data_IF_855604446557
#
_entry.id   IF_855604446557
#
_cell.length_a   1.000
_cell.length_b   1.000
_cell.length_c   1.000
_cell.angle_alpha   90.00
_cell.angle_beta   90.00
_cell.angle_gamma   90.00
#
_symmetry.space_group_name_H-M   'P 1'
#
loop_
_entity.id
_entity.type
_entity.pdbx_description
1 polymer ?
#
# COMPACT_ATOMS: atom_id res chain seq x y z
N UNK A 1 -73.32 -4.17 -36.53
CA UNK A 1 -73.29 -3.96 -34.81
C UNK A 1 -71.48 -3.79 -34.70
N UNK A 2 -70.96 -3.09 -33.83
CA UNK A 2 -69.91 -2.83 -33.08
C UNK A 2 -68.84 -2.84 -34.36
N UNK A 3 -67.85 -1.63 -34.87
CA UNK A 3 -67.03 -0.59 -34.31
C UNK A 3 -66.37 -0.69 -33.18
N UNK A 4 -65.18 -0.74 -33.30
CA UNK A 4 -64.06 -0.89 -32.57
C UNK A 4 -62.60 -0.50 -33.30
N UNK A 5 -62.17 0.80 -33.75
CA UNK A 5 -60.79 1.70 -33.71
C UNK A 5 -59.44 0.95 -33.29
N UNK A 6 -58.96 0.79 -34.33
CA UNK A 6 -57.35 1.03 -33.97
C UNK A 6 -56.27 1.88 -33.48
N UNK A 7 -55.94 1.12 -32.16
CA UNK A 7 -55.14 2.37 -31.48
C UNK A 7 -53.88 2.44 -32.06
N UNK A 8 -53.44 3.38 -33.13
CA UNK A 8 -51.78 3.80 -32.63
C UNK A 8 -51.22 4.39 -31.87
N UNK A 9 -50.17 3.74 -31.83
CA UNK A 9 -49.49 4.10 -30.22
C UNK A 9 -48.77 5.98 -30.31
N UNK A 10 -48.69 6.18 -29.61
CA UNK A 10 -48.46 8.09 -29.93
C UNK A 10 -47.15 7.89 -29.41
N UNK A 11 -45.90 7.71 -30.73
CA UNK A 11 -44.86 8.02 -31.08
C UNK A 11 -44.21 8.20 -32.72
N UNK A 12 -44.89 9.71 -33.02
CA UNK A 12 -44.70 10.34 -33.99
C UNK A 12 -45.01 11.61 -34.33
N UNK A 13 -44.69 12.59 -32.56
CA UNK A 13 -45.06 13.96 -32.53
C UNK A 13 -44.04 14.76 -32.05
N UNK A 14 -42.91 14.58 -32.46
CA UNK A 14 -41.30 15.23 -31.88
C UNK A 14 -40.08 15.59 -33.00
N UNK A 15 -40.40 15.50 -34.00
CA UNK A 15 -39.98 15.24 -35.06
C UNK A 15 -40.21 16.81 -36.37
N UNK A 16 -40.38 17.96 -35.91
CA UNK A 16 -40.67 19.18 -36.85
C UNK A 16 -40.90 20.17 -35.61
N UNK A 17 -40.19 21.08 -35.35
CA UNK A 17 -40.21 22.49 -35.12
C UNK A 17 -38.53 23.12 -34.66
N UNK A 18 -37.76 23.21 -35.01
CA UNK A 18 -36.84 24.66 -34.71
C UNK A 18 -35.77 24.84 -35.93
N UNK A 19 -36.72 25.65 -36.81
CA UNK A 19 -35.81 26.20 -37.41
C UNK A 19 -35.65 28.33 -37.57
N UNK A 20 -34.59 28.37 -37.60
CA UNK A 20 -34.73 30.03 -37.54
C UNK A 20 -34.12 30.83 -36.39
N UNK A 21 -32.95 31.83 -36.50
CA UNK A 21 -32.17 32.72 -35.72
C UNK A 21 -32.88 33.95 -35.29
N UNK A 22 -32.89 34.09 -34.05
CA UNK A 22 -32.73 35.25 -33.59
C UNK A 22 -31.91 35.58 -32.00
N UNK A 23 -30.97 36.23 -32.45
CA UNK A 23 -29.93 37.07 -31.60
C UNK A 23 -30.07 38.69 -32.56
N UNK A 24 -30.88 39.16 -32.16
CA UNK A 24 -31.27 40.66 -32.19
C UNK A 24 -29.56 41.00 -31.37
N UNK A 25 -28.84 42.03 -32.38
CA UNK A 25 -27.51 43.20 -31.86
C UNK A 25 -28.50 43.75 -31.11
N UNK A 26 -27.29 43.42 -30.29
CA UNK A 26 -27.01 44.21 -28.98
C UNK A 26 -25.92 45.36 -29.09
N UNK A 27 -26.23 46.75 -28.99
CA UNK A 27 -24.96 47.69 -29.14
C UNK A 27 -24.01 47.43 -28.76
N UNK A 28 -23.09 47.43 -28.81
CA UNK A 28 -21.62 47.33 -28.53
C UNK A 28 -21.77 48.68 -26.96
N UNK A 29 -21.76 47.93 -25.71
CA UNK A 29 -20.96 49.01 -24.70
C UNK A 29 -19.40 48.80 -25.12
N UNK A 30 -19.11 50.06 -25.14
CA UNK A 30 -18.03 50.61 -25.32
C UNK A 30 -17.14 50.98 -23.79
N UNK A 31 -16.89 49.95 -23.47
CA UNK A 31 -15.57 49.79 -21.74
C UNK A 31 -14.55 50.98 -22.14
N UNK A 32 -14.37 51.71 -21.76
CA UNK A 32 -13.25 52.72 -21.29
C UNK A 32 -12.12 51.96 -20.97
N UNK A 33 -10.97 51.64 -21.89
CA UNK A 33 -10.05 51.05 -22.39
C UNK A 33 -9.11 51.52 -20.71
N UNK A 34 -8.13 50.58 -19.99
CA UNK A 34 -8.02 50.57 -18.54
C UNK A 34 -6.71 51.80 -19.16
N UNK A 35 -6.44 52.90 -18.70
CA UNK A 35 -5.71 53.65 -18.86
C UNK A 35 -4.15 53.32 -18.24
N UNK A 36 -3.17 52.49 -18.86
CA UNK A 36 -1.52 52.37 -18.29
C UNK A 36 -0.87 53.81 -17.45
N UNK A 37 -0.63 53.63 -16.42
CA UNK A 37 -0.12 54.78 -15.94
C UNK A 37 0.78 54.58 -16.69
N UNK A 38 0.99 56.00 -17.27
CA UNK A 38 2.54 56.31 -17.50
C UNK A 38 3.50 55.73 -16.78
N UNK A 39 4.83 55.11 -17.44
CA UNK A 39 6.37 55.40 -16.86
C UNK A 39 6.53 56.03 -16.55
N UNK A 40 6.57 55.95 -15.34
CA UNK A 40 7.55 56.49 -13.98
C UNK A 40 9.05 56.58 -14.78
N UNK A 41 9.89 57.49 -15.40
CA UNK A 41 11.13 57.56 -15.36
C UNK A 41 12.08 56.63 -14.65
N UNK A 42 12.52 56.00 -14.37
CA UNK A 42 13.85 55.59 -13.65
C UNK A 42 14.75 56.05 -14.08
N UNK A 43 14.72 57.27 -12.83
CA UNK A 43 15.68 58.16 -12.69
C UNK A 43 15.43 58.63 -10.93
N UNK A 44 16.25 58.38 -10.29
CA UNK A 44 16.43 59.38 -8.46
C UNK A 44 16.22 58.31 -7.40
N UNK A 45 16.51 57.25 -7.22
CA UNK A 45 16.20 57.04 -5.59
C UNK A 45 17.67 56.07 -5.00
N UNK A 46 18.46 56.01 -5.80
CA UNK A 46 19.66 55.33 -5.36
C UNK A 46 20.48 56.06 -4.41
N UNK A 47 20.71 57.78 -4.20
CA UNK A 47 21.33 58.74 -3.20
C UNK A 47 20.91 58.93 -1.95
N UNK A 48 20.62 58.56 -1.46
CA UNK A 48 20.14 58.28 0.07
C UNK A 48 21.00 57.05 0.82
N UNK A 49 21.88 57.46 1.94
CA UNK A 49 22.84 56.74 2.33
C UNK A 49 22.30 55.90 3.45
N UNK A 50 20.94 56.23 4.20
CA UNK A 50 20.35 55.74 5.16
C UNK A 50 19.13 54.48 5.19
N UNK A 51 18.95 53.99 3.88
CA UNK A 51 18.20 52.97 3.41
C UNK A 51 18.71 51.51 3.18
N UNK A 52 20.03 51.77 2.96
CA UNK A 52 21.19 50.53 2.98
C UNK A 52 21.28 49.51 4.13
N UNK A 53 21.03 50.06 5.42
CA UNK A 53 21.16 49.20 6.55
C UNK A 53 19.77 48.77 7.24
N UNK A 54 18.54 49.26 6.83
CA UNK A 54 17.38 48.66 6.65
C UNK A 54 17.09 47.14 6.18
N UNK A 55 17.80 46.76 5.26
CA UNK A 55 17.17 46.00 3.99
C UNK A 55 18.26 44.68 4.01
N UNK A 56 19.46 45.00 5.00
CA UNK A 56 20.28 43.90 5.36
C UNK A 56 20.23 43.07 6.79
N UNK A 57 19.00 43.77 7.76
CA UNK A 57 18.33 42.73 9.16
C UNK A 57 17.42 42.02 8.78
N UNK A 58 16.48 42.40 7.46
CA UNK A 58 15.47 41.71 7.23
C UNK A 58 15.39 40.18 6.67
N UNK A 59 16.84 39.97 5.89
CA UNK A 59 17.36 38.90 5.19
C UNK A 59 18.04 37.99 6.13
N UNK A 60 18.15 38.10 7.11
CA UNK A 60 18.80 37.21 8.31
C UNK A 60 18.04 36.24 8.98
N UNK A 61 16.78 36.01 8.51
CA UNK A 61 16.06 35.36 9.90
C UNK A 61 15.08 34.09 9.07
N UNK A 62 15.68 33.78 7.57
CA UNK A 62 14.85 32.58 7.28
C UNK A 62 15.78 31.59 6.65
N UNK A 63 16.84 31.67 7.45
CA UNK A 63 17.64 30.13 7.31
C UNK A 63 16.96 29.10 8.38
N UNK A 64 15.96 28.72 7.86
CA UNK A 64 15.83 27.11 8.86
C UNK A 64 16.57 26.50 8.57
N UNK A 65 17.35 25.74 9.31
CA UNK A 65 17.92 24.52 9.17
C UNK A 65 16.47 23.58 8.89
N UNK A 66 16.97 23.18 7.72
CA UNK A 66 16.37 21.96 6.90
C UNK A 66 17.31 21.08 7.53
N UNK A 67 16.12 20.50 8.78
CA UNK A 67 16.75 19.61 9.46
C UNK A 67 16.65 18.33 8.71
N UNK A 68 18.49 17.99 9.22
CA UNK A 68 18.60 16.74 8.27
C UNK A 68 17.32 15.50 9.27
N UNK A 69 16.48 15.31 8.87
CA UNK A 69 15.75 14.37 9.48
C UNK A 69 16.61 13.14 9.40
N UNK A 70 17.20 12.59 10.26
CA UNK A 70 17.60 11.54 10.78
C UNK A 70 16.86 10.85 10.05
N UNK A 71 17.89 9.43 9.26
CA UNK A 71 17.01 8.75 8.65
C UNK A 71 16.37 7.52 9.76
N UNK A 72 14.96 7.85 10.04
CA UNK A 72 13.95 6.85 11.43
C UNK A 72 13.80 5.42 10.48
N UNK A 73 14.74 5.03 11.47
CA UNK A 73 14.51 3.67 11.21
C UNK A 73 12.83 2.77 11.28
N UNK A 74 13.13 2.62 9.66
CA UNK A 74 11.77 1.54 8.83
C UNK A 74 11.43 0.90 10.08
N UNK A 75 9.98 1.64 10.24
CA UNK A 75 8.72 0.64 11.15
C UNK A 75 8.83 -0.83 11.00
N UNK A 76 8.68 -1.73 12.20
CA UNK A 76 8.80 -3.22 12.46
C UNK A 76 7.40 -3.76 12.54
N UNK A 77 6.91 -4.63 12.43
CA UNK A 77 5.37 -5.11 12.37
C UNK A 77 6.15 -6.84 12.60
N UNK A 78 5.28 -7.12 14.20
CA UNK A 78 5.19 -8.17 14.77
C UNK A 78 3.93 -8.81 13.87
N UNK A 79 3.91 -10.31 13.48
CA UNK A 79 3.24 -11.23 13.39
C UNK A 79 2.82 -12.21 14.16
N UNK A 80 1.97 -12.17 14.55
CA UNK A 80 1.65 -13.71 15.30
C UNK A 80 0.51 -14.43 14.86
N UNK A 81 0.64 -16.33 14.33
CA UNK A 81 -0.11 -16.49 13.79
C UNK A 81 -0.28 -17.60 14.73
N UNK A 82 -1.16 -18.35 14.26
CA UNK A 82 -1.20 -19.98 15.23
C UNK A 82 0.35 -20.76 14.71
N UNK A 83 1.12 -21.02 13.81
CA UNK A 83 2.36 -21.38 13.28
C UNK A 83 3.25 -20.84 14.21
N UNK A 84 3.49 -19.60 14.79
CA UNK A 84 4.44 -19.26 15.17
C UNK A 84 4.46 -17.66 14.77
N UNK A 85 5.48 -16.99 14.89
CA UNK A 85 5.41 -15.63 14.73
C UNK A 85 6.61 -15.10 14.15
N UNK A 86 6.76 -14.18 13.16
CA UNK A 86 7.29 -13.65 12.08
C UNK A 86 7.65 -11.72 12.29
N UNK A 87 8.78 -11.21 12.33
CA UNK A 87 8.98 -9.45 12.07
C UNK A 87 9.36 -9.21 10.78
N UNK A 88 8.26 -8.14 10.13
CA UNK A 88 8.40 -7.52 9.13
C UNK A 88 9.12 -6.24 9.29
N UNK A 89 10.52 -6.10 8.16
CA UNK A 89 10.72 -4.17 8.36
C UNK A 89 10.25 -3.59 7.06
N UNK A 90 8.89 -2.59 7.54
CA UNK A 90 8.85 -1.86 6.30
C UNK A 90 9.10 -0.80 5.98
N UNK A 91 9.58 -1.49 4.38
CA UNK A 91 10.59 -0.21 3.99
C UNK A 91 10.02 1.19 2.97
N UNK A 92 9.29 2.06 4.29
CA UNK A 92 8.89 3.70 4.01
C UNK A 92 9.89 4.34 3.23
N UNK A 93 11.03 3.60 3.10
CA UNK A 93 12.03 4.21 2.03
C UNK A 93 11.96 4.07 0.67
N UNK A 94 11.60 2.85 0.37
CA UNK A 94 11.21 2.50 -1.07
C UNK A 94 9.96 2.46 -1.71
N UNK A 95 8.55 1.84 -0.63
CA UNK A 95 7.52 2.07 -1.02
C UNK A 95 6.79 2.58 -0.25
N UNK A 96 6.82 4.05 -0.25
CA UNK A 96 6.02 4.63 1.09
C UNK A 96 4.45 4.62 0.70
N UNK A 97 3.63 4.73 -0.10
CA UNK A 97 2.56 4.49 -0.78
C UNK A 97 1.89 3.05 -0.05
N UNK A 98 2.67 1.76 -0.31
CA UNK A 98 2.45 0.56 -0.38
C UNK A 98 2.67 0.10 1.48
N UNK A 99 3.50 0.89 1.91
CA UNK A 99 4.46 0.80 3.33
C UNK A 99 2.95 1.49 4.55
N UNK A 100 2.71 3.06 3.99
CA UNK A 100 1.40 3.45 4.51
C UNK A 100 0.26 3.00 4.37
N UNK A 101 -0.06 2.54 3.79
CA UNK A 101 -1.40 1.62 3.25
C UNK A 101 -1.10 0.28 4.50
N UNK A 102 -0.26 -0.31 4.63
CA UNK A 102 -0.46 -2.15 5.27
C UNK A 102 -0.08 -1.34 6.63
N UNK A 103 0.66 -0.54 7.01
CA UNK A 103 0.54 0.24 8.15
C UNK A 103 -0.69 0.71 8.82
N UNK A 104 -0.86 1.47 8.07
CA UNK A 104 -2.83 1.89 8.03
C UNK A 104 -3.18 0.41 8.74
N UNK A 105 -3.68 -0.20 7.94
CA UNK A 105 -4.41 -1.62 8.18
C UNK A 105 -3.79 -2.43 9.50
N UNK A 106 -2.44 -2.14 9.88
CA UNK A 106 -2.16 -2.99 10.61
C UNK A 106 -2.48 -2.00 12.11
N UNK A 107 -2.57 -1.03 12.32
CA UNK A 107 -2.85 -0.48 13.05
C UNK A 107 -4.52 0.17 13.31
N UNK A 108 -5.32 -0.27 12.41
CA UNK A 108 -6.60 -0.40 12.70
C UNK A 108 -7.18 -1.64 13.33
N UNK A 109 -6.07 -2.65 13.33
CA UNK A 109 -6.47 -4.08 13.71
C UNK A 109 -7.08 -5.03 12.30
N UNK A 110 -7.37 -3.99 11.42
CA UNK A 110 -7.95 -5.42 10.16
C UNK A 110 -7.37 -6.86 9.97
N UNK A 111 -5.93 -6.77 10.36
CA UNK A 111 -5.42 -8.36 9.93
C UNK A 111 -5.69 -9.21 10.88
N UNK A 112 -6.09 -8.96 12.14
CA UNK A 112 -6.43 -9.67 13.23
C UNK A 112 -7.57 -10.62 12.89
N UNK A 113 -7.56 -11.85 12.75
CA UNK A 113 -8.37 -13.20 12.69
C UNK A 113 -8.58 -12.90 11.11
N UNK A 114 -7.72 -12.90 10.29
CA UNK A 114 -7.57 -12.99 8.98
C UNK A 114 -6.92 -14.08 8.34
N UNK A 115 -7.19 -14.95 7.06
CA UNK A 115 -6.06 -15.82 6.69
C UNK A 115 -5.32 -16.28 5.90
N UNK A 116 -4.05 -16.40 6.03
CA UNK A 116 -2.98 -16.97 5.00
C UNK A 116 -3.77 -17.94 4.20
N UNK A 117 -4.60 -17.90 2.90
CA UNK A 117 -5.71 -18.09 2.33
C UNK A 117 -4.98 -19.14 1.14
N UNK A 118 -3.53 -18.82 0.82
CA UNK A 118 -3.02 -19.13 -0.29
C UNK A 118 -1.82 -19.13 0.36
N UNK A 119 -0.98 -20.77 -0.37
CA UNK A 119 0.05 -20.97 -0.08
C UNK A 119 0.52 -22.40 -0.82
N UNK A 120 1.77 -21.05 -1.70
CA UNK A 120 2.81 -22.26 -2.82
C UNK A 120 3.64 -22.08 -2.62
N UNK A 121 4.09 -24.00 -2.16
CA UNK A 121 5.30 -24.18 -1.87
C UNK A 121 6.35 -23.80 -3.31
N UNK A 122 7.57 -23.32 -2.50
CA UNK A 122 8.36 -22.73 -3.37
C UNK A 122 8.41 -21.47 -3.97
N UNK A 123 7.39 -20.86 -3.60
CA UNK A 123 6.85 -19.55 -4.77
C UNK A 123 6.52 -18.53 -3.43
N UNK A 124 5.47 -18.43 -2.95
CA UNK A 124 4.59 -17.22 -2.10
C UNK A 124 3.94 -18.01 -1.02
N UNK A 125 3.72 -17.57 0.03
CA UNK A 125 2.30 -17.47 1.06
C UNK A 125 1.35 -16.16 0.56
N UNK A 126 0.12 -15.94 0.77
CA UNK A 126 -0.86 -14.70 0.51
C UNK A 126 -1.35 -14.96 1.74
N UNK A 127 -2.01 -13.64 2.18
CA UNK A 127 -2.92 -13.17 2.84
C UNK A 127 -3.61 -12.10 3.42
N UNK A 128 -4.08 -11.63 4.53
CA UNK A 128 -4.68 -10.55 5.13
C UNK A 128 -5.90 -9.81 4.51
N UNK A 129 -6.68 -10.78 3.44
CA UNK A 129 -7.92 -10.34 3.14
C UNK A 129 -9.34 -10.91 3.32
N UNK A 130 -8.91 -12.35 3.97
CA UNK A 130 -9.94 -13.06 4.09
C UNK A 130 -10.12 -13.13 5.66
N UNK A 131 -11.43 -13.29 6.31
CA UNK A 131 -11.82 -13.40 7.21
C UNK A 131 -11.72 -14.34 7.81
N UNK A 132 -11.42 -15.42 9.12
CA UNK A 132 -10.66 -16.64 9.50
C UNK A 132 -12.15 -17.63 9.82
N UNK A 133 -13.36 -17.08 10.02
CA UNK A 133 -14.58 -17.76 10.24
C UNK A 133 -15.67 -17.68 9.67
N UNK A 134 -15.40 -16.16 8.13
CA UNK A 134 -16.46 -16.73 7.47
C UNK A 134 -15.48 -16.53 5.79
N UNK A 135 -14.63 -16.82 6.14
CA UNK A 135 -13.85 -16.92 4.99
C UNK A 135 -14.18 -15.44 4.00
N UNK A 136 -15.06 -14.70 4.21
CA UNK A 136 -15.61 -13.69 3.47
C UNK A 136 -14.15 -12.57 3.56
N UNK A 137 -14.26 -12.29 1.80
CA UNK A 137 -13.19 -10.98 1.60
C UNK A 137 -13.56 -9.78 2.96
N UNK A 138 -12.94 -9.45 3.75
CA UNK A 138 -13.25 -8.06 4.27
C UNK A 138 -12.70 -7.06 3.61
N UNK A 139 -13.71 -5.99 3.64
CA UNK A 139 -13.66 -4.72 3.14
C UNK A 139 -12.72 -3.98 3.32
N UNK A 140 -11.84 -3.91 2.27
CA UNK A 140 -10.66 -3.15 1.93
C UNK A 140 -10.80 -1.23 1.92
N UNK A 141 -9.88 -0.87 2.39
CA UNK A 141 -9.81 0.78 1.64
C UNK A 141 -9.58 0.61 0.31
N UNK A 142 -9.56 1.80 -0.39
CA UNK A 142 -9.03 2.44 -1.40
C UNK A 142 -7.65 1.34 -1.94
N UNK A 143 -7.25 1.24 -3.38
CA UNK A 143 -6.63 0.75 -3.92
C UNK A 143 -5.52 1.81 -3.96
N UNK A 144 -3.90 0.78 -3.54
CA UNK A 144 -2.82 1.71 -3.53
C UNK A 144 -2.27 2.00 -5.23
N UNK A 145 -1.24 3.13 -5.23
CA UNK A 145 -0.57 2.13 -6.68
C UNK A 145 0.36 1.56 -6.70
N UNK A 146 0.91 0.98 -8.17
CA UNK A 146 2.21 0.38 -7.71
C UNK A 146 3.22 0.91 -7.57
N UNK A 147 3.93 0.34 -6.93
CA UNK A 147 5.47 1.11 -6.69
C UNK A 147 6.63 0.07 -6.47
N UNK A 148 5.94 -0.92 -7.25
CA UNK A 148 7.07 -1.98 -7.54
C UNK A 148 8.76 -1.30 -8.92
N UNK A 149 8.31 -0.37 -9.34
CA UNK A 149 9.41 0.83 -10.21
C UNK A 149 10.29 0.93 -8.88
N UNK A 150 10.30 0.53 -7.48
CA UNK A 150 11.33 1.01 -6.26
C UNK A 150 12.74 0.82 -6.75
N UNK A 151 12.99 -0.39 -7.24
CA UNK A 151 14.46 -1.21 -7.50
C UNK A 151 14.28 -1.95 -6.41
N UNK A 152 13.21 -2.26 -5.66
CA UNK A 152 12.87 -3.89 -4.90
C UNK A 152 12.81 -5.01 -5.85
N UNK A 153 13.12 -6.15 -5.13
CA UNK A 153 13.27 -7.13 -6.05
C UNK A 153 12.50 -8.09 -4.86
N UNK A 154 11.71 -8.92 -6.01
CA UNK A 154 10.79 -10.25 -5.10
C UNK A 154 11.74 -11.20 -4.37
N UNK A 155 12.55 -11.38 -4.05
CA UNK A 155 13.45 -11.88 -3.42
C UNK A 155 12.89 -13.09 -1.90
N UNK A 156 13.76 -14.35 -1.96
CA UNK A 156 13.54 -15.04 -0.51
C UNK A 156 13.06 -13.98 0.48
N UNK A 157 12.26 -14.09 1.63
CA UNK A 157 12.13 -13.06 2.62
C UNK A 157 11.46 -11.91 2.13
N UNK A 158 11.04 -11.31 1.19
CA UNK A 158 10.79 -10.09 0.73
C UNK A 158 8.88 -9.94 0.72
N UNK A 159 8.49 -8.93 1.28
CA UNK A 159 7.01 -9.16 1.59
C UNK A 159 6.41 -7.59 0.66
N UNK A 160 5.45 -8.33 -0.19
CA UNK A 160 4.90 -7.84 -2.03
C UNK A 160 2.98 -7.35 -1.71
N UNK A 161 2.72 -6.03 -2.00
CA UNK A 161 1.43 -6.17 -2.24
C UNK A 161 1.03 -6.85 -3.21
N UNK A 162 -0.06 -7.63 -2.59
CA UNK A 162 -0.78 -8.58 -3.54
C UNK A 162 -1.92 -7.56 -4.58
N UNK A 163 -2.12 -7.92 -5.86
CA UNK A 163 -3.13 -6.96 -6.69
C UNK A 163 -3.62 -8.12 -7.62
N UNK A 164 -5.22 -7.52 -8.02
CA UNK A 164 -5.63 -8.62 -9.08
C UNK A 164 -4.90 -7.73 -10.40
N UNK A 165 -5.70 -8.14 -11.93
CA UNK A 165 -4.96 -8.13 -12.82
C UNK A 165 -4.49 -6.34 -13.37
N UNK A 166 -5.71 -5.10 -12.86
CA UNK A 166 -5.23 -4.04 -12.74
C UNK A 166 -3.72 -3.53 -11.78
N UNK A 167 -2.61 -2.87 -12.59
CA UNK A 167 -1.90 -2.35 -11.99
C UNK A 167 -1.70 -2.04 -10.27
N UNK A 168 -2.64 -1.18 -10.54
CA UNK A 168 -3.07 0.04 -9.48
C UNK A 168 -4.04 -0.93 -8.57
N UNK A 169 -4.10 -1.88 -8.28
CA UNK A 169 -6.01 -2.34 -7.73
C UNK A 169 -5.12 -3.48 -6.30
N UNK A 170 -3.65 -3.06 -6.03
CA UNK A 170 -3.64 -3.60 -4.70
C UNK A 170 -4.17 -2.91 -3.32
N UNK A 171 -4.77 -3.34 -2.15
CA UNK A 171 -4.94 -3.05 -1.40
C UNK A 171 -4.87 -3.71 -0.07
N UNK A 172 -5.35 -4.74 0.79
CA UNK A 172 -4.94 -4.98 1.92
C UNK A 172 -4.27 -6.23 2.21
N UNK A 173 -4.25 -7.00 0.75
CA UNK A 173 -3.97 -8.02 0.77
C UNK A 173 -2.02 -8.12 0.49
N UNK A 174 -1.38 -9.10 1.06
CA UNK A 174 -0.10 -9.06 1.11
C UNK A 174 0.21 -10.32 0.77
N UNK A 175 1.54 -10.96 0.43
CA UNK A 175 2.19 -12.09 0.09
C UNK A 175 3.74 -11.94 0.60
N UNK A 176 4.53 -13.31 1.05
CA UNK A 176 5.89 -13.19 1.40
C UNK A 176 6.31 -14.29 -0.01
N UNK A 177 7.26 -14.19 -0.10
CA UNK A 177 8.12 -14.56 -1.04
C UNK A 177 9.08 -15.85 -0.18
N UNK A 178 8.48 -17.28 -0.31
CA UNK A 178 9.63 -18.18 0.04
C UNK A 178 10.68 -18.25 -0.42
N UNK A 179 10.89 -17.99 -2.09
CA UNK A 179 12.10 -18.22 -2.63
C UNK A 179 12.32 -16.98 -3.44
N UNK A 180 13.44 -16.85 -4.44
CA UNK A 180 14.18 -15.73 -5.56
C UNK A 180 12.50 -15.58 -6.67
N UNK A 181 11.69 -14.92 -6.53
CA UNK A 181 10.60 -14.63 -7.55
C UNK A 181 11.15 -13.63 -8.75
N UNK A 182 11.80 -13.57 -9.56
CA UNK A 182 12.46 -12.76 -10.76
C UNK A 182 10.88 -12.05 -11.66
N UNK A 183 9.91 -13.50 -11.81
CA UNK A 183 8.76 -13.13 -12.87
C UNK A 183 7.56 -12.44 -11.55
N UNK A 184 7.85 -12.35 -10.50
CA UNK A 184 6.66 -10.84 -10.12
C UNK A 184 7.94 -9.52 -10.28
N UNK A 185 8.35 -9.10 -10.39
CA UNK A 185 9.71 -7.93 -10.68
C UNK A 185 8.94 -7.21 -11.83
N UNK A 186 9.21 -5.82 -11.79
CA UNK A 186 8.70 -5.03 -13.32
C UNK A 186 9.73 -5.35 -14.30
N UNK A 187 9.22 -5.72 -15.59
CA UNK A 187 9.79 -5.22 -16.72
C UNK A 187 9.52 -4.15 -17.69
N UNK A 188 10.02 -3.77 -18.54
CA UNK A 188 9.29 -2.52 -19.58
C UNK A 188 7.75 -3.03 -20.33
N UNK A 189 7.48 -4.59 -20.24
CA UNK A 189 6.28 -4.82 -20.85
C UNK A 189 5.27 -5.20 -19.11
N UNK A 190 5.38 -5.11 -17.95
CA UNK A 190 4.80 -5.28 -17.15
C UNK A 190 4.91 -4.63 -15.87
N UNK A 191 4.08 -4.12 -15.12
CA UNK A 191 3.67 -3.69 -13.89
C UNK A 191 4.36 -4.73 -12.70
N UNK A 192 4.49 -5.69 -12.63
CA UNK A 192 5.08 -6.62 -11.71
C UNK A 192 4.45 -6.59 -10.29
N UNK A 193 4.75 -6.93 -9.26
CA UNK A 193 4.37 -6.73 -7.89
C UNK A 193 5.42 -5.44 -6.97
N UNK A 194 4.85 -4.68 -6.22
CA UNK A 194 5.10 -3.82 -5.45
C UNK A 194 5.43 -4.31 -4.10
N UNK A 195 7.16 -4.75 -3.62
CA UNK A 195 7.83 -5.12 -2.67
C UNK A 195 7.87 -3.73 -1.71
N UNK A 196 7.78 -4.03 -0.12
CA UNK A 196 7.19 -3.21 0.54
C UNK A 196 7.90 -3.52 1.80
N UNK A 197 8.31 -4.23 2.27
CA UNK A 197 8.97 -4.85 2.95
C UNK A 197 9.78 -6.25 2.78
N UNK A 198 10.18 -6.35 4.21
CA UNK A 198 11.57 -7.71 4.14
C UNK A 198 11.51 -8.16 5.17
N UNK A 199 11.33 -9.71 5.56
CA UNK A 199 11.48 -10.14 6.60
C UNK A 199 12.80 -10.41 7.54
N UNK A 200 12.60 -9.67 9.22
CA UNK A 200 14.17 -10.04 9.37
C UNK A 200 14.11 -11.04 10.88
N UNK A 201 12.46 -11.45 11.20
CA UNK A 201 13.11 -12.70 11.65
C UNK A 201 11.55 -13.64 11.71
N UNK A 202 11.98 -14.69 12.34
CA UNK A 202 10.75 -16.15 11.78
C UNK A 202 11.00 -16.31 10.29
N UNK A 203 11.87 -16.27 9.74
CA UNK A 203 11.78 -17.39 8.15
C UNK A 203 11.72 -18.66 8.29
N UNK A 204 12.13 -19.44 9.02
CA UNK A 204 11.81 -20.54 9.45
C UNK A 204 10.10 -20.79 10.07
N UNK A 205 9.44 -20.18 10.55
CA UNK A 205 7.61 -20.19 10.47
C UNK A 205 7.08 -20.08 9.26
N UNK A 206 8.00 -19.28 8.60
CA UNK A 206 7.37 -18.82 6.91
C UNK A 206 7.02 -20.42 5.69
N UNK A 207 8.43 -20.63 6.19
CA UNK A 207 9.10 -22.26 5.68
C UNK A 207 8.34 -23.65 6.31
N UNK A 208 7.72 -23.42 7.06
CA UNK A 208 7.25 -24.33 7.84
C UNK A 208 5.78 -24.66 7.13
N UNK A 209 5.37 -22.92 7.32
CA UNK A 209 3.57 -22.48 6.53
C UNK A 209 4.25 -22.99 5.06
N UNK A 210 5.09 -23.08 4.40
CA UNK A 210 4.93 -22.86 3.27
C UNK A 210 5.06 -24.80 3.00
N UNK A 211 5.14 -25.55 3.67
CA UNK A 211 5.22 -27.21 3.49
C UNK A 211 3.81 -27.71 4.06
N UNK A 212 2.94 -26.65 4.38
CA UNK A 212 1.22 -27.43 4.98
C UNK A 212 0.67 -28.18 3.98
N UNK A 213 0.20 -29.27 4.22
CA UNK A 213 -0.74 -29.35 3.28
C UNK A 213 -1.83 -28.53 2.98
N UNK A 214 -1.81 -28.54 1.15
CA UNK A 214 -2.78 -27.45 0.41
C UNK A 214 -3.89 -28.17 -0.53
N UNK A 215 -4.99 -27.09 -0.98
CA UNK A 215 -5.85 -27.76 -1.49
C UNK A 215 -7.05 -27.33 -1.99
N UNK A 216 -7.73 -27.75 -2.39
CA UNK A 216 -9.58 -26.92 -2.29
C UNK A 216 -9.78 -27.14 -0.75
N UNK A 217 -10.19 -25.65 -0.19
CA UNK A 217 -10.36 -25.86 1.34
C UNK A 217 -11.57 -24.65 1.53
N UNK A 218 -12.67 -24.59 1.93
CA UNK A 218 -13.76 -23.50 1.59
C UNK A 218 -14.13 -22.92 0.76
N UNK A 219 -14.19 -21.88 0.40
CA UNK A 219 -14.53 -21.58 -0.77
C UNK A 219 -13.12 -21.30 -1.94
N UNK A 220 -12.40 -21.68 -1.38
CA UNK A 220 -10.83 -21.84 -2.10
C UNK A 220 -10.80 -22.70 -3.09
N UNK A 221 -10.78 -22.76 -4.36
CA UNK A 221 -10.43 -24.39 -5.50
C UNK A 221 -9.39 -24.82 -5.38
N UNK A 222 -7.88 -24.32 -5.22
CA UNK A 222 -6.79 -24.37 -4.55
C UNK A 222 -6.00 -23.91 -4.14
N UNK A 223 -4.50 -24.18 -3.63
CA UNK A 223 -3.59 -23.90 -3.16
C UNK A 223 -3.95 -23.28 -1.25
N UNK A 224 -5.21 -23.50 -0.76
CA UNK A 224 -5.76 -23.30 0.45
C UNK A 224 -5.30 -23.96 1.52
N UNK A 225 -4.25 -23.65 2.83
CA UNK A 225 -4.46 -24.80 3.65
C UNK A 225 -5.46 -25.56 4.21
N UNK A 226 -5.31 -27.35 4.36
CA UNK A 226 -6.24 -27.53 4.89
C UNK A 226 -6.47 -27.27 5.97
N UNK A 227 -5.54 -26.96 6.87
CA UNK A 227 -5.48 -26.45 8.31
C UNK A 227 -5.71 -25.28 7.85
N UNK A 228 -6.62 -23.96 8.44
CA UNK A 228 -6.71 -22.29 8.32
C UNK A 228 -5.32 -22.25 9.33
N UNK A 229 -4.83 -21.23 8.43
CA UNK A 229 -3.60 -20.32 9.57
C UNK A 229 -4.01 -18.80 8.96
N UNK A 230 -4.31 -18.62 10.65
CA UNK A 230 -5.23 -17.48 11.07
C UNK A 230 -3.46 -16.42 11.32
N UNK A 231 -3.87 -15.45 10.88
CA UNK A 231 -3.43 -14.09 11.64
C UNK A 231 -3.88 -13.18 13.25
N UNK A 232 -3.44 -14.02 14.10
CA UNK A 232 -4.05 -13.76 15.50
C UNK A 232 -3.83 -12.18 15.83
N UNK A 233 -2.57 -12.11 15.40
CA UNK A 233 -2.50 -9.92 15.73
C UNK A 233 -1.11 -9.85 14.72
N UNK A 234 -1.31 -8.45 14.54
CA UNK A 234 -0.41 -7.46 13.81
C UNK A 234 -0.12 -6.60 15.05
N UNK A 235 1.18 -6.05 15.24
CA UNK A 235 1.75 -5.33 16.44
C UNK A 235 2.67 -4.72 15.55
N UNK A 236 2.67 -3.01 15.54
CA UNK A 236 3.99 -2.14 14.99
C UNK A 236 4.72 -2.11 16.45
N UNK A 237 5.90 -2.16 16.44
CA UNK A 237 7.13 -2.88 17.39
C UNK A 237 7.79 -0.84 16.91
N UNK A 238 8.13 -0.33 18.09
CA UNK A 238 8.42 1.19 18.40
C UNK A 238 9.75 0.88 18.08
N UNK A 239 10.29 2.07 16.97
CA UNK A 239 11.43 1.55 16.69
C UNK A 239 12.87 2.54 17.55
N UNK A 240 13.63 0.83 17.46
CA UNK A 240 14.57 0.50 18.24
C UNK A 240 14.15 -0.22 19.26
N UNK A 241 13.20 -1.18 19.54
CA UNK A 241 12.81 -2.20 20.00
C UNK A 241 12.93 -3.72 19.07
N UNK A 242 14.53 -3.88 18.97
CA UNK A 242 14.92 -4.98 18.19
C UNK A 242 13.96 -5.99 19.55
N UNK A 243 12.97 -6.71 18.37
CA UNK A 243 12.53 -7.94 19.09
C UNK A 243 13.46 -8.77 18.99
N UNK A 244 14.07 -8.53 20.68
CA UNK A 244 14.61 -9.34 21.81
C UNK A 244 14.27 -11.26 21.28
N UNK A 245 15.13 -12.13 19.92
CA UNK A 245 15.32 -12.86 20.21
C UNK A 245 15.01 -14.26 21.29
N UNK A 246 14.16 -15.13 20.93
CA UNK A 246 13.67 -15.88 22.37
C UNK A 246 15.24 -16.63 22.73
N UNK A 247 15.64 -15.80 23.66
CA UNK A 247 16.91 -16.69 24.07
C UNK A 247 16.45 -18.45 23.94
N UNK A 248 17.06 -19.00 23.66
CA UNK A 248 17.26 -20.79 23.24
C UNK A 248 17.83 -20.79 24.43
N UNK A 249 17.12 -21.35 25.34
CA UNK A 249 17.58 -21.94 26.38
C UNK A 249 18.23 -23.38 26.08
N UNK A 250 19.45 -23.23 26.21
CA UNK A 250 20.18 -24.70 25.88
C UNK A 250 19.43 -25.89 26.78
N UNK A 251 18.95 -26.88 25.69
CA UNK A 251 18.17 -28.11 26.87
C UNK A 251 19.70 -29.05 26.66
N UNK A 252 19.92 -28.78 28.17
CA UNK A 252 20.94 -30.17 28.41
C UNK A 252 20.45 -31.21 28.14
N UNK A 253 21.36 -31.79 27.63
CA UNK A 253 21.09 -33.39 27.40
C UNK A 253 20.78 -33.94 28.47
N UNK A 254 19.91 -35.24 29.11
CA UNK A 254 19.90 -35.97 30.10
C UNK A 254 21.56 -36.71 30.26
N UNK A 255 21.98 -36.70 31.03
CA UNK A 255 23.23 -37.62 31.59
C UNK A 255 22.77 -38.85 30.97
N UNK A 256 23.54 -39.92 30.67
CA UNK A 256 23.82 -40.66 30.71
C UNK A 256 24.11 -41.34 31.68
N UNK A 257 23.97 -41.78 32.70
CA UNK A 257 24.38 -42.44 34.38
C UNK A 257 24.54 -43.76 33.47
N UNK A 258 25.68 -44.02 33.17
CA UNK A 258 26.42 -45.24 32.82
C UNK A 258 26.05 -46.25 34.24
N UNK A 259 25.44 -47.29 34.00
CA UNK A 259 25.12 -48.55 34.96
C UNK A 259 26.26 -49.21 34.25
N UNK A 260 27.33 -49.30 36.20
CA UNK A 260 28.04 -50.47 35.99
C UNK A 260 27.55 -51.72 36.43
N UNK A 261 27.69 -52.83 35.24
CA UNK A 261 27.11 -54.01 35.78
C UNK A 261 28.32 -54.96 36.46
N UNK A 262 27.78 -55.42 37.46
CA UNK A 262 28.92 -56.19 38.12
C UNK A 262 28.99 -57.42 37.61
N UNK A 263 29.94 -57.98 37.76
CA UNK A 263 30.79 -59.60 37.33
C UNK A 263 30.52 -60.34 38.50
#
# INVERSE_FOLDING_TARGET
>A
MQSSTKRRSPLRRALEAAAAPCWQRRPAIEFPAPRLPRRATEDSMLTQPATRILLATLLLALVLPAGTRADEPNPQVKVTTNLGEFVIEVRQDRAPLSAANFLRYAREGFYSGTLIHRVVANFVIQGGGHDATTYALKTPHENVANESGDGLQNKRGTVGLARGEAPHSGNAQFYVNLVDNPDLDPVPTRWGYAVFGRILQGMDVLERIGEVATGSFGPFKADAPLKPIVIEKMEILAPGATAAAPLVTPVTPPRQDTILSPK
#
